data_IF_911767992597
#
_entry.id   IF_911767992597
#
_cell.length_a   1.000
_cell.length_b   1.000
_cell.length_c   1.000
_cell.angle_alpha   90.00
_cell.angle_beta   90.00
_cell.angle_gamma   90.00
#
_symmetry.space_group_name_H-M   'P 1'
#
loop_
_entity.id
_entity.type
_entity.pdbx_description
1 polymer ?
#
# COMPACT_ATOMS: atom_id res chain seq x y z
N UNK A 1 16.79 -30.78 3.65
CA UNK A 1 17.12 -30.37 2.12
C UNK A 1 18.26 -29.87 2.28
N UNK A 2 19.41 -29.83 1.03
CA UNK A 2 20.51 -29.04 0.96
C UNK A 2 20.48 -28.75 -0.45
N UNK A 3 20.93 -27.77 -0.44
CA UNK A 3 20.84 -26.49 -1.71
C UNK A 3 20.87 -25.24 -1.74
N UNK A 4 20.49 -24.33 -2.84
CA UNK A 4 20.36 -23.00 -2.69
C UNK A 4 18.95 -22.03 -2.66
N UNK A 5 19.19 -21.18 -2.37
CA UNK A 5 17.78 -20.11 -1.57
C UNK A 5 18.07 -19.48 -3.22
N UNK A 6 16.69 -18.69 -3.43
CA UNK A 6 16.47 -17.19 -3.90
C UNK A 6 15.59 -17.15 -3.46
N UNK A 7 15.82 -15.46 -3.41
CA UNK A 7 14.92 -14.54 -3.05
C UNK A 7 14.42 -13.49 -4.17
N UNK A 8 12.96 -13.02 -4.73
CA UNK A 8 12.62 -12.05 -5.86
C UNK A 8 11.75 -11.10 -4.84
N UNK A 9 11.99 -9.81 -5.29
CA UNK A 9 10.75 -8.81 -5.02
C UNK A 9 10.18 -8.55 -6.74
N UNK A 10 8.36 -8.21 -6.30
CA UNK A 10 7.67 -8.03 -7.26
C UNK A 10 6.87 -7.19 -7.16
N UNK A 11 6.61 -6.57 -7.92
CA UNK A 11 5.29 -5.21 -7.86
C UNK A 11 5.80 -3.99 -7.92
N UNK A 12 4.70 -3.14 -7.16
CA UNK A 12 5.25 -2.29 -6.57
C UNK A 12 5.90 -2.06 -5.36
N UNK A 13 6.94 -1.04 -5.26
CA UNK A 13 8.09 -0.99 -4.07
C UNK A 13 7.12 -0.54 -2.47
N UNK A 14 7.87 -0.71 -1.59
CA UNK A 14 7.42 -0.45 -0.69
C UNK A 14 8.57 0.61 0.73
N UNK A 15 8.21 1.44 1.52
CA UNK A 15 9.17 2.04 2.32
C UNK A 15 10.37 0.31 3.23
N UNK A 16 9.43 -0.74 3.29
CA UNK A 16 10.09 -1.70 4.08
C UNK A 16 10.02 -2.41 3.53
N UNK A 17 9.69 -2.74 1.92
CA UNK A 17 10.07 -4.22 1.37
C UNK A 17 11.56 -4.70 1.74
N UNK A 18 12.83 -4.45 1.91
CA UNK A 18 14.12 -4.51 2.16
C UNK A 18 14.60 -4.68 3.66
N UNK A 19 13.33 -4.61 4.59
CA UNK A 19 13.34 -5.17 5.76
C UNK A 19 12.43 -6.82 5.83
N UNK A 20 11.87 -7.23 4.78
CA UNK A 20 11.25 -8.70 5.06
C UNK A 20 12.67 -9.46 3.78
N UNK A 21 13.24 -8.94 3.02
CA UNK A 21 14.30 -9.04 2.75
C UNK A 21 15.51 -9.47 2.63
N UNK A 22 15.85 -8.42 4.20
CA UNK A 22 16.95 -8.55 4.71
C UNK A 22 16.37 -9.62 6.15
N UNK A 23 15.70 -9.76 6.20
CA UNK A 23 15.00 -10.30 7.33
C UNK A 23 15.10 -12.10 6.91
N UNK A 24 14.83 -12.03 5.41
CA UNK A 24 15.09 -13.50 5.25
C UNK A 24 16.52 -13.60 4.78
N UNK A 25 17.42 -13.20 4.45
CA UNK A 25 18.58 -13.46 4.06
C UNK A 25 19.50 -13.61 5.91
N UNK A 26 19.25 -12.79 6.91
CA UNK A 26 19.98 -13.17 8.25
C UNK A 26 19.25 -14.32 8.69
N UNK A 27 17.88 -14.97 8.37
CA UNK A 27 17.50 -15.59 9.10
C UNK A 27 18.04 -17.07 8.35
N UNK A 28 18.03 -17.07 6.98
CA UNK A 28 18.92 -18.02 5.92
C UNK A 28 20.27 -18.33 6.29
N UNK A 29 20.92 -17.35 6.43
CA UNK A 29 22.29 -17.63 6.73
C UNK A 29 22.03 -18.61 7.97
N UNK A 30 21.39 -18.60 9.01
CA UNK A 30 21.61 -19.39 10.40
C UNK A 30 21.55 -20.90 9.96
N UNK A 31 20.53 -21.71 8.83
CA UNK A 31 20.02 -23.06 8.17
C UNK A 31 21.64 -23.09 7.60
N UNK A 32 22.80 -22.55 7.01
CA UNK A 32 23.65 -22.72 6.17
C UNK A 32 23.62 -23.46 4.89
N UNK A 33 22.28 -22.90 4.13
CA UNK A 33 22.29 -23.06 2.54
C UNK A 33 23.63 -23.11 1.82
N UNK A 34 23.33 -23.62 0.80
CA UNK A 34 25.01 -23.12 -0.11
C UNK A 34 25.31 -21.76 -0.82
N UNK A 35 24.38 -21.10 -0.52
CA UNK A 35 24.38 -19.99 -1.09
C UNK A 35 22.52 -19.31 -1.23
N UNK A 36 22.93 -17.71 -0.68
CA UNK A 36 21.65 -17.19 -0.66
C UNK A 36 21.06 -16.06 -2.22
N UNK A 37 21.09 -16.41 -2.80
CA UNK A 37 20.64 -15.48 -4.55
C UNK A 37 19.63 -14.60 -4.44
N UNK A 38 19.84 -13.45 -4.99
CA UNK A 38 18.98 -12.50 -5.05
C UNK A 38 18.87 -12.64 -6.24
N UNK A 39 17.04 -12.32 -7.68
CA UNK A 39 17.03 -12.19 -8.19
C UNK A 39 16.59 -10.94 -8.75
N UNK A 40 17.50 -10.62 -9.78
CA UNK A 40 17.81 -8.91 -10.36
C UNK A 40 16.28 -8.50 -11.06
N UNK A 41 15.56 -7.84 -10.80
CA UNK A 41 14.04 -7.71 -11.15
C UNK A 41 13.16 -8.78 -11.43
N UNK A 42 13.38 -9.36 -9.78
CA UNK A 42 12.24 -10.61 -9.88
C UNK A 42 12.00 -11.85 -10.73
N UNK A 43 11.14 -12.60 -11.31
CA UNK A 43 10.58 -13.24 -12.44
C UNK A 43 11.58 -12.94 -14.07
N UNK A 44 11.86 -11.83 -13.81
CA UNK A 44 12.52 -11.62 -14.94
C UNK A 44 14.05 -11.91 -15.28
N UNK A 45 14.67 -11.54 -13.86
CA UNK A 45 16.30 -12.40 -13.24
C UNK A 45 16.31 -13.41 -13.10
N UNK A 46 14.88 -13.82 -13.01
CA UNK A 46 15.26 -16.05 -12.71
C UNK A 46 15.14 -16.25 -14.01
N UNK A 47 14.18 -15.85 -14.56
CA UNK A 47 14.50 -16.24 -16.39
C UNK A 47 15.40 -15.99 -17.53
N UNK A 48 16.28 -14.78 -16.72
CA UNK A 48 17.42 -14.29 -17.64
C UNK A 48 18.89 -14.82 -16.73
N UNK A 49 18.66 -15.66 -15.84
CA UNK A 49 19.60 -16.14 -14.83
C UNK A 49 20.56 -15.13 -14.31
N UNK A 50 20.11 -13.88 -14.05
CA UNK A 50 20.60 -12.67 -13.39
C UNK A 50 20.21 -12.29 -11.96
N UNK A 51 21.69 -13.03 -11.48
CA UNK A 51 21.45 -13.54 -9.99
C UNK A 51 22.36 -12.61 -9.05
N UNK A 52 22.22 -11.60 -8.04
CA UNK A 52 23.65 -11.48 -7.08
C UNK A 52 23.25 -12.27 -6.13
N UNK A 53 24.79 -12.93 -5.93
CA UNK A 53 24.99 -13.46 -4.44
C UNK A 53 25.11 -12.87 -3.45
N UNK A 54 24.18 -13.09 -2.57
CA UNK A 54 23.93 -12.53 -1.00
C UNK A 54 24.58 -13.30 0.08
N UNK A 55 24.95 -14.18 -0.17
CA UNK A 55 25.32 -14.83 1.04
C UNK A 55 27.03 -14.04 1.66
N UNK A 56 27.46 -13.53 1.15
CA UNK A 56 28.55 -12.69 1.47
C UNK A 56 28.62 -11.29 2.28
N UNK A 57 27.20 -10.74 1.89
CA UNK A 57 26.97 -9.57 2.64
C UNK A 57 27.41 -9.08 4.14
N UNK A 58 28.00 -8.11 4.54
CA UNK A 58 27.81 -7.89 5.18
C UNK A 58 26.80 -7.69 6.30
N UNK A 59 26.63 -8.06 7.70
CA UNK A 59 25.57 -7.67 8.09
C UNK A 59 25.59 -6.33 8.00
N UNK A 60 26.57 -4.83 8.39
CA UNK A 60 26.33 -3.97 8.56
C UNK A 60 25.73 -2.75 6.98
N UNK A 61 25.99 -3.74 5.78
CA UNK A 61 25.78 -3.26 4.37
C UNK A 61 23.83 -3.64 4.67
N UNK A 62 23.57 -5.17 4.57
CA UNK A 62 22.29 -5.60 4.79
C UNK A 62 21.27 -4.89 6.18
N UNK A 63 21.90 -4.59 7.13
CA UNK A 63 21.17 -3.18 7.92
C UNK A 63 20.88 -1.90 6.82
N UNK A 64 21.62 -1.81 6.48
CA UNK A 64 21.42 -0.36 5.67
C UNK A 64 20.64 -0.36 4.88
N UNK A 65 20.74 -1.61 3.78
CA UNK A 65 19.61 -1.72 2.91
C UNK A 65 18.11 -1.85 3.73
N UNK A 66 18.05 -2.62 4.32
CA UNK A 66 16.76 -2.73 5.09
C UNK A 66 15.87 -1.43 5.13
N UNK A 67 16.81 -0.48 5.58
CA UNK A 67 16.56 1.08 6.09
C UNK A 67 16.09 1.77 4.93
N UNK A 68 16.47 1.34 3.52
CA UNK A 68 16.61 1.95 2.00
C UNK A 68 15.17 1.50 1.97
N UNK A 69 14.57 2.68 1.32
CA UNK A 69 13.10 2.30 0.90
C UNK A 69 13.03 1.64 -0.95
N UNK A 70 12.24 1.35 -1.12
CA UNK A 70 12.17 0.94 -2.64
C UNK A 70 13.01 -0.31 -2.62
N UNK A 71 12.65 -1.34 -3.90
CA UNK A 71 13.07 -2.84 -3.73
C UNK A 71 14.75 -2.77 -4.39
N UNK A 72 15.71 -3.27 -3.08
CA UNK A 72 16.56 -3.56 -3.54
C UNK A 72 17.14 -4.39 -4.20
N UNK A 73 16.44 -5.70 -4.65
CA UNK A 73 16.90 -6.30 -5.86
C UNK A 73 16.11 -5.64 -7.36
N UNK A 74 15.77 -4.61 -7.27
CA UNK A 74 14.81 -4.15 -8.15
C UNK A 74 13.33 -4.75 -7.84
N UNK A 75 12.50 -4.54 -9.10
CA UNK A 75 11.54 -4.95 -9.02
C UNK A 75 10.85 -5.16 -10.57
N UNK A 76 9.61 -5.96 -10.80
CA UNK A 76 8.42 -6.29 -12.10
C UNK A 76 7.30 -6.34 -11.82
N UNK A 77 6.72 -6.00 -12.77
CA UNK A 77 4.89 -5.74 -12.72
C UNK A 77 4.88 -7.00 -14.05
N UNK A 78 5.33 -7.83 -13.90
CA UNK A 78 4.82 -9.56 -14.91
C UNK A 78 4.66 -10.53 -14.47
N UNK A 79 3.53 -10.29 -14.52
CA UNK A 79 3.17 -11.35 -13.94
C UNK A 79 3.34 -12.92 -14.79
N UNK A 80 4.27 -14.55 -14.41
CA UNK A 80 4.55 -15.05 -15.63
C UNK A 80 3.54 -15.78 -15.90
N UNK A 81 3.71 -16.12 -17.44
CA UNK A 81 2.66 -17.38 -18.02
C UNK A 81 3.38 -18.94 -17.36
N UNK A 82 2.34 -19.64 -17.58
CA UNK A 82 2.70 -21.36 -17.57
C UNK A 82 3.88 -21.63 -17.86
N UNK A 83 4.17 -21.25 -19.02
CA UNK A 83 5.40 -21.54 -20.30
C UNK A 83 6.49 -20.92 -19.22
N UNK A 84 6.11 -19.87 -18.70
CA UNK A 84 7.82 -19.05 -17.82
C UNK A 84 7.72 -19.55 -16.70
N UNK A 85 6.52 -20.28 -15.90
CA UNK A 85 6.95 -20.54 -14.81
C UNK A 85 7.25 -21.91 -15.10
N UNK A 86 7.13 -23.14 -16.08
CA UNK A 86 7.89 -24.03 -16.61
C UNK A 86 9.08 -23.98 -16.65
N UNK A 87 9.94 -22.68 -17.39
CA UNK A 87 11.52 -22.36 -17.37
C UNK A 87 12.19 -21.88 -16.47
N UNK A 88 11.51 -21.26 -15.24
CA UNK A 88 11.96 -20.64 -13.87
C UNK A 88 12.42 -22.01 -13.08
N UNK A 89 11.11 -23.07 -13.21
CA UNK A 89 11.61 -24.37 -12.75
C UNK A 89 13.22 -24.92 -13.20
N UNK A 90 12.87 -24.80 -14.20
CA UNK A 90 14.36 -25.39 -15.21
C UNK A 90 15.42 -25.08 -14.77
N UNK A 91 14.90 -23.32 -14.45
CA UNK A 91 16.50 -22.64 -13.78
C UNK A 91 16.66 -23.26 -12.66
N UNK A 92 15.59 -22.85 -11.55
CA UNK A 92 15.93 -23.88 -10.45
C UNK A 92 16.71 -25.05 -10.55
N UNK A 93 16.00 -25.67 -11.06
CA UNK A 93 16.75 -26.77 -10.70
C UNK A 93 18.40 -27.26 -11.80
N UNK A 94 18.37 -26.40 -12.51
CA UNK A 94 19.73 -26.29 -13.06
C UNK A 94 20.87 -25.51 -11.91
N UNK A 95 20.29 -24.57 -11.21
CA UNK A 95 20.90 -23.75 -10.16
C UNK A 95 21.16 -24.61 -8.83
N UNK A 96 20.27 -25.42 -8.57
CA UNK A 96 20.22 -26.52 -7.63
C UNK A 96 19.64 -25.91 -6.14
N UNK A 97 18.63 -25.02 -6.90
CA UNK A 97 17.47 -24.11 -6.12
C UNK A 97 16.72 -25.21 -5.21
N UNK A 98 16.42 -24.93 -3.95
CA UNK A 98 15.81 -25.98 -2.66
C UNK A 98 14.98 -24.51 -2.25
N UNK A 99 15.15 -23.97 -1.92
CA UNK A 99 13.76 -22.63 -1.26
C UNK A 99 14.02 -21.07 -2.60
N UNK A 100 12.40 -20.92 -2.59
CA UNK A 100 12.17 -19.87 -3.32
C UNK A 100 11.02 -19.11 -2.27
N UNK A 101 11.66 -17.57 -2.33
CA UNK A 101 10.91 -16.85 -1.56
C UNK A 101 10.45 -15.73 -2.44
N UNK A 102 9.40 -15.38 -2.60
CA UNK A 102 8.63 -14.08 -3.66
C UNK A 102 8.22 -12.90 -2.85
N UNK A 103 8.91 -12.37 -2.62
CA UNK A 103 8.40 -11.14 -2.18
C UNK A 103 7.31 -10.15 -2.47
N UNK A 104 5.95 -9.96 -2.29
CA UNK A 104 5.16 -9.41 -3.05
C UNK A 104 3.51 -9.71 -3.20
N UNK A 105 2.76 -9.41 -3.77
CA UNK A 105 1.56 -9.18 -3.73
C UNK A 105 0.75 -10.49 -3.94
N UNK A 106 -0.51 -10.67 -4.28
CA UNK A 106 -1.59 -11.40 -5.05
C UNK A 106 -0.80 -12.59 -6.40
N UNK A 107 -0.27 -11.38 -7.41
CA UNK A 107 0.33 -11.70 -8.19
C UNK A 107 1.89 -13.24 -7.89
N UNK A 108 2.38 -12.86 -7.13
CA UNK A 108 3.64 -13.28 -6.29
C UNK A 108 3.05 -14.52 -5.15
N UNK A 109 1.85 -14.22 -4.67
CA UNK A 109 1.20 -15.56 -4.11
C UNK A 109 0.68 -16.58 -5.26
N UNK A 110 -0.09 -16.33 -6.46
CA UNK A 110 -0.27 -17.22 -7.35
C UNK A 110 1.07 -17.58 -8.08
N UNK A 111 2.16 -17.04 -8.39
CA UNK A 111 3.56 -17.63 -8.80
C UNK A 111 4.25 -18.30 -8.22
N UNK A 112 4.66 -18.50 -6.80
CA UNK A 112 5.01 -19.18 -5.71
C UNK A 112 3.91 -20.25 -5.75
N UNK A 113 2.45 -20.61 -5.64
CA UNK A 113 1.20 -21.92 -5.54
C UNK A 113 2.06 -22.60 -7.25
N UNK A 114 2.27 -21.80 -8.15
CA UNK A 114 2.54 -22.43 -9.94
C UNK A 114 3.57 -23.14 -9.70
N UNK A 115 4.50 -22.60 -8.91
CA UNK A 115 6.19 -23.17 -8.90
C UNK A 115 6.00 -24.51 -8.19
N UNK A 116 5.39 -24.53 -7.03
CA UNK A 116 5.44 -25.32 -5.60
C UNK A 116 4.52 -26.37 -6.29
N UNK A 117 3.48 -26.40 -7.19
CA UNK A 117 2.92 -27.60 -7.90
C UNK A 117 3.38 -28.36 -8.93
N UNK A 118 3.98 -26.96 -9.73
CA UNK A 118 4.87 -27.75 -10.53
C UNK A 118 6.15 -28.38 -10.38
N UNK A 119 6.83 -28.20 -9.04
CA UNK A 119 8.01 -29.04 -8.77
C UNK A 119 7.39 -30.25 -7.91
N UNK A 120 6.24 -30.22 -7.01
CA UNK A 120 5.64 -31.61 -6.56
C UNK A 120 5.41 -32.65 -7.53
N UNK A 121 4.82 -32.14 -9.25
CA UNK A 121 4.22 -32.84 -10.20
C UNK A 121 5.59 -33.27 -10.85
N UNK A 122 6.84 -32.42 -10.75
CA UNK A 122 7.99 -33.41 -11.04
C UNK A 122 9.23 -34.00 -9.97
N UNK A 123 8.41 -34.31 -9.24
CA UNK A 123 9.15 -34.79 -7.84
C UNK A 123 10.57 -34.11 -7.29
N UNK A 124 10.70 -32.91 -7.63
CA UNK A 124 11.61 -32.30 -7.34
C UNK A 124 11.34 -31.49 -5.85
N UNK A 125 12.07 -31.50 -4.99
CA UNK A 125 11.94 -31.00 -3.92
C UNK A 125 12.79 -29.63 -3.92
N UNK A 126 11.35 -28.87 -4.28
CA UNK A 126 11.70 -27.02 -4.06
C UNK A 126 10.22 -26.67 -3.20
N UNK A 127 11.03 -25.88 -2.00
CA UNK A 127 10.13 -25.21 -1.14
C UNK A 127 9.37 -23.79 -1.32
N UNK A 128 8.75 -23.38 -2.16
CA UNK A 128 8.26 -22.23 -2.63
C UNK A 128 7.48 -21.01 -0.90
N UNK A 129 8.10 -20.05 -1.34
CA UNK A 129 7.36 -19.21 0.12
C UNK A 129 7.04 -17.95 -0.50
N UNK A 130 5.77 -17.33 -0.03
CA UNK A 130 5.10 -15.94 -0.52
C UNK A 130 5.04 -15.67 0.79
N UNK A 131 6.13 -13.94 0.29
CA UNK A 131 6.21 -13.28 1.74
C UNK A 131 5.35 -11.94 1.06
N UNK A 132 4.43 -11.34 2.25
CA UNK A 132 3.32 -10.47 1.80
C UNK A 132 3.88 -9.03 1.60
N UNK A 133 3.84 -8.01 0.96
CA UNK A 133 3.71 -7.11 0.97
C UNK A 133 3.13 -6.54 -0.17
N UNK A 134 2.41 -5.30 0.07
CA UNK A 134 1.05 -4.38 -0.63
C UNK A 134 1.22 -3.01 0.04
N UNK A 135 0.96 -1.78 -0.62
CA UNK A 135 0.49 -0.75 0.18
C UNK A 135 -1.15 -0.54 0.07
N UNK A 136 -1.94 -1.48 -0.49
CA UNK A 136 -3.27 -1.44 -1.06
C UNK A 136 -3.92 -2.05 0.26
N UNK A 137 -3.15 -2.97 1.21
CA UNK A 137 -3.89 -3.65 2.24
C UNK A 137 -4.48 -4.86 2.07
N UNK A 138 -4.66 -5.48 0.84
CA UNK A 138 -5.48 -6.56 0.12
C UNK A 138 -5.14 -8.08 -0.09
N UNK A 139 -3.91 -8.06 0.26
CA UNK A 139 -3.94 -9.49 0.90
C UNK A 139 -5.07 -10.23 1.88
N UNK A 140 -5.96 -11.41 1.39
CA UNK A 140 -6.47 -11.88 2.23
C UNK A 140 -5.74 -13.00 3.37
N UNK A 141 -6.52 -13.37 4.47
CA UNK A 141 -6.01 -14.04 5.82
C UNK A 141 -5.24 -12.94 6.56
N UNK A 142 -4.34 -12.23 6.42
CA UNK A 142 -3.38 -11.47 7.13
C UNK A 142 -4.15 -10.35 7.93
N UNK A 143 -3.96 -9.93 8.75
CA UNK A 143 -4.40 -8.72 9.73
C UNK A 143 -4.03 -7.47 8.82
N UNK A 144 -2.72 -6.71 8.58
CA UNK A 144 -2.60 -6.03 7.46
C UNK A 144 -1.34 -6.47 7.12
N UNK A 145 -1.04 -5.77 5.49
CA UNK A 145 0.11 -5.84 5.16
C UNK A 145 1.70 -5.60 4.84
N UNK A 146 2.80 -5.79 5.05
CA UNK A 146 4.02 -4.78 5.33
C UNK A 146 4.12 -3.89 3.97
N UNK A 147 4.21 -2.46 4.43
CA UNK A 147 4.42 -1.70 3.25
C UNK A 147 2.92 -0.46 3.44
N UNK A 148 1.72 -1.32 4.08
CA UNK A 148 0.86 -0.42 3.97
C UNK A 148 1.24 0.61 5.36
N UNK A 149 1.24 0.33 6.16
CA UNK A 149 1.28 1.21 7.75
C UNK A 149 2.12 2.63 7.37
N UNK A 150 3.11 2.05 6.72
CA UNK A 150 3.89 3.29 6.16
C UNK A 150 3.49 3.93 5.01
N UNK A 151 2.81 3.72 4.39
CA UNK A 151 1.84 4.46 3.08
C UNK A 151 0.88 4.97 4.05
N UNK A 152 0.53 4.52 5.18
CA UNK A 152 -1.03 5.04 5.51
C UNK A 152 -0.05 6.17 6.57
N UNK A 153 1.05 5.94 6.98
CA UNK A 153 2.11 7.37 7.60
C UNK A 153 1.73 8.49 6.74
N UNK A 154 2.54 8.02 5.71
CA UNK A 154 3.21 9.29 4.58
C UNK A 154 0.84 9.53 3.93
N UNK A 155 0.14 9.01 3.89
CA UNK A 155 -1.33 9.94 3.75
C UNK A 155 -1.90 10.54 4.59
N UNK A 156 -1.35 10.14 6.03
CA UNK A 156 -1.51 11.06 7.28
C UNK A 156 -0.90 12.27 7.69
N UNK A 157 0.18 12.25 7.09
CA UNK A 157 1.09 13.64 7.26
C UNK A 157 0.48 14.06 5.96
N UNK A 158 0.24 13.75 4.33
CA UNK A 158 -0.09 14.97 3.54
C UNK A 158 -1.33 15.72 3.66
N UNK A 159 -2.07 14.72 4.75
CA UNK A 159 -3.42 15.52 4.72
C UNK A 159 -3.65 16.38 6.06
N UNK A 160 -2.42 15.70 6.96
CA UNK A 160 -2.00 16.93 7.89
C UNK A 160 -1.97 17.85 7.66
N UNK A 161 -0.98 18.22 6.73
CA UNK A 161 -0.12 19.49 6.06
C UNK A 161 -1.19 20.21 5.20
N UNK A 162 -2.03 19.30 4.20
CA UNK A 162 -2.71 19.96 2.84
C UNK A 162 -3.78 20.41 3.90
N UNK A 163 -4.55 19.94 5.14
CA UNK A 163 -6.11 20.73 5.86
C UNK A 163 -5.24 21.37 6.60
N UNK A 164 -4.12 22.03 6.97
CA UNK A 164 -3.46 23.11 7.67
C UNK A 164 -3.64 24.15 6.78
N UNK A 165 -2.78 24.09 5.46
CA UNK A 165 -2.95 25.18 4.10
C UNK A 165 -4.33 25.38 3.38
N UNK A 166 -5.29 24.67 3.94
CA UNK A 166 -6.23 25.03 3.29
C UNK A 166 -7.23 25.52 4.21
N UNK A 167 -6.99 25.25 5.48
CA UNK A 167 -7.56 26.53 7.11
C UNK A 167 -6.81 27.51 7.19
N UNK A 168 -5.61 27.95 6.21
CA UNK A 168 -4.84 29.09 6.26
C UNK A 168 -5.61 29.88 5.02
N UNK A 169 -5.76 29.26 4.02
CA UNK A 169 -6.01 29.43 2.82
C UNK A 169 -7.18 28.58 1.93
N UNK A 170 -8.03 29.21 2.34
CA UNK A 170 -9.84 28.48 2.20
C UNK A 170 -10.08 27.96 0.63
N UNK A 171 -10.57 27.08 0.46
CA UNK A 171 -11.03 26.62 -1.06
C UNK A 171 -11.08 25.01 -1.13
N UNK A 172 -11.49 24.63 -1.95
CA UNK A 172 -11.20 23.06 -2.28
C UNK A 172 -10.12 22.28 -2.39
N UNK A 173 -9.76 21.17 -2.16
CA UNK A 173 -8.49 20.56 -2.33
C UNK A 173 -8.82 19.07 -2.55
N UNK A 174 -8.27 18.41 -3.64
CA UNK A 174 -8.95 17.04 -4.25
C UNK A 174 -7.67 16.56 -3.77
N UNK A 175 -7.60 15.41 -3.19
CA UNK A 175 -6.16 14.44 -3.18
C UNK A 175 -6.71 13.42 -3.74
N UNK A 176 -5.89 12.82 -4.49
CA UNK A 176 -5.99 11.35 -5.46
C UNK A 176 -4.84 10.53 -4.59
N UNK A 177 -5.71 9.38 -4.09
CA UNK A 177 -4.68 8.43 -3.30
C UNK A 177 -4.16 6.95 -3.79
N UNK A 178 -3.10 6.46 -4.40
CA UNK A 178 -3.14 5.09 -4.68
C UNK A 178 -4.54 3.83 -4.00
N UNK A 179 -4.68 3.00 -4.63
CA UNK A 179 -5.56 1.97 -4.00
C UNK A 179 -6.56 1.62 -4.88
N UNK A 180 -6.26 0.98 -6.36
CA UNK A 180 -6.88 0.44 -7.26
C UNK A 180 -8.43 -0.12 -6.95
N UNK A 181 -8.22 -1.54 -5.94
CA UNK A 181 -9.11 -2.43 -5.55
C UNK A 181 -9.40 -2.27 -4.70
N UNK A 182 -8.60 -1.90 -3.81
CA UNK A 182 -9.24 -1.60 -2.46
C UNK A 182 -8.82 -0.11 -1.74
N UNK A 183 -10.16 0.60 -0.99
CA UNK A 183 -9.61 1.96 -0.11
C UNK A 183 -9.19 1.83 1.14
N UNK A 184 -8.18 1.17 1.83
CA UNK A 184 -7.34 0.98 2.93
C UNK A 184 -6.37 2.12 2.83
N UNK A 185 -5.62 2.69 1.95
CA UNK A 185 -4.92 3.79 1.71
C UNK A 185 -5.22 5.05 1.75
N UNK A 186 -6.56 5.19 0.93
CA UNK A 186 -7.42 6.54 0.94
C UNK A 186 -8.52 6.67 2.63
N UNK A 187 -8.80 5.12 3.33
CA UNK A 187 -9.25 5.48 4.29
C UNK A 187 -8.32 5.84 5.27
N UNK A 188 -6.90 5.46 5.00
CA UNK A 188 -6.19 6.19 6.44
C UNK A 188 -5.51 7.66 6.26
N UNK A 189 -6.38 8.91 5.72
CA UNK A 189 -6.48 9.99 4.87
C UNK A 189 -6.91 10.48 6.84
N UNK A 190 -8.17 9.89 7.29
CA UNK A 190 -8.64 10.24 8.23
C UNK A 190 -7.99 10.24 9.13
N UNK A 191 -6.90 9.38 9.49
CA UNK A 191 -5.43 10.18 10.56
C UNK A 191 -5.70 11.56 11.27
N UNK A 192 -6.00 12.45 9.53
CA UNK A 192 -5.56 14.02 9.64
C UNK A 192 -6.23 14.40 10.42
N UNK A 193 -7.52 14.03 10.94
CA UNK A 193 -8.42 14.23 11.78
C UNK A 193 -7.91 14.84 13.45
N UNK A 194 -7.79 15.76 13.62
CA UNK A 194 -7.74 16.21 15.18
C UNK A 194 -8.46 17.26 15.67
N UNK A 195 -8.64 17.92 15.15
CA UNK A 195 -10.13 18.56 15.45
C UNK A 195 -11.58 18.68 14.81
N UNK A 196 -12.44 19.08 15.05
CA UNK A 196 -13.87 18.88 14.60
C UNK A 196 -14.30 19.26 13.44
N UNK A 197 -13.35 20.40 12.70
CA UNK A 197 -13.72 21.19 11.38
C UNK A 197 -12.40 20.43 10.45
N UNK A 198 -11.52 19.74 11.07
CA UNK A 198 -10.34 19.14 10.07
C UNK A 198 -10.05 18.08 8.77
N UNK A 199 -9.73 18.41 7.63
CA UNK A 199 -9.83 17.54 6.73
C UNK A 199 -8.99 16.25 6.57
N UNK A 200 -10.00 15.44 5.56
CA UNK A 200 -10.26 15.07 4.90
C UNK A 200 -11.55 15.34 5.55
N UNK A 201 -12.18 16.25 4.76
CA UNK A 201 -13.97 16.61 5.47
C UNK A 201 -14.84 14.98 4.41
N UNK A 202 -14.29 14.74 3.19
CA UNK A 202 -14.72 13.85 2.15
C UNK A 202 -13.93 12.53 2.20
N UNK A 203 -14.42 11.51 1.95
CA UNK A 203 -13.65 10.11 1.63
C UNK A 203 -14.31 9.42 0.79
N UNK A 204 -13.43 9.00 -0.58
CA UNK A 204 -13.97 8.62 -1.20
C UNK A 204 -13.78 6.82 -1.80
N UNK A 205 -14.06 5.80 -1.27
CA UNK A 205 -13.32 4.47 -1.41
C UNK A 205 -13.36 3.70 -2.90
N UNK A 206 -13.11 2.90 -3.41
CA UNK A 206 -12.91 2.45 -4.72
C UNK A 206 -14.53 1.58 -4.06
N UNK A 207 -14.62 1.29 -3.18
CA UNK A 207 -15.71 -0.43 -2.75
C UNK A 207 -16.88 0.67 -3.06
N UNK A 208 -17.53 2.00 -2.93
CA UNK A 208 -18.74 2.19 -2.72
C UNK A 208 -18.65 2.98 -4.93
N UNK A 209 -19.62 2.85 -5.50
CA UNK A 209 -19.87 3.71 -6.43
C UNK A 209 -19.97 5.03 -6.66
N UNK A 210 -19.09 5.94 -7.13
CA UNK A 210 -18.93 6.97 -7.38
C UNK A 210 -19.65 7.38 -8.29
N UNK A 211 -20.33 8.76 -8.12
CA UNK A 211 -21.40 9.77 -8.58
C UNK A 211 -21.00 11.33 -8.75
N UNK A 212 -20.75 11.76 -9.79
CA UNK A 212 -20.22 13.27 -9.64
C UNK A 212 -21.36 14.32 -9.44
N UNK A 213 -22.66 13.74 -9.87
CA UNK A 213 -23.83 14.97 -8.83
C UNK A 213 -23.25 14.86 -7.46
N UNK A 214 -23.74 13.49 -6.63
CA UNK A 214 -23.40 13.56 -5.29
C UNK A 214 -22.26 13.89 -4.94
N UNK A 215 -21.27 13.59 -5.50
CA UNK A 215 -20.00 14.33 -4.98
C UNK A 215 -19.88 15.72 -4.97
N UNK A 216 -20.09 16.57 -6.08
CA UNK A 216 -20.93 17.72 -6.01
C UNK A 216 -21.18 18.48 -5.16
N UNK A 217 -22.66 17.91 -4.59
CA UNK A 217 -23.19 18.16 -3.31
C UNK A 217 -23.04 18.19 -2.59
N UNK A 218 -22.07 16.82 -1.85
CA UNK A 218 -21.15 16.63 -0.85
C UNK A 218 -20.31 17.56 -0.67
N UNK A 219 -19.46 18.09 -1.52
CA UNK A 219 -18.53 18.94 -1.28
C UNK A 219 -19.00 20.08 -1.16
N UNK A 220 -20.25 21.09 -1.66
CA UNK A 220 -21.07 21.81 -1.72
C UNK A 220 -21.33 22.17 -0.21
N UNK A 221 -21.97 20.80 0.70
CA UNK A 221 -22.70 20.61 2.15
C UNK A 221 -21.53 21.53 2.68
N UNK A 222 -20.43 20.42 2.53
CA UNK A 222 -18.91 20.92 3.36
C UNK A 222 -18.60 21.87 3.01
N UNK A 223 -18.29 22.77 1.75
CA UNK A 223 -18.01 23.60 2.16
C UNK A 223 -18.68 24.94 2.29
N UNK A 224 -20.41 24.97 2.70
CA UNK A 224 -21.21 25.99 3.49
C UNK A 224 -21.11 25.47 4.76
N UNK A 225 -20.22 24.40 5.54
CA UNK A 225 -20.33 24.17 6.75
C UNK A 225 -19.22 24.99 7.13
N UNK A 226 -17.60 24.69 6.23
CA UNK A 226 -16.58 24.95 7.01
C UNK A 226 -16.02 26.07 6.33
N UNK A 227 -16.62 26.61 5.08
CA UNK A 227 -15.89 27.50 4.35
C UNK A 227 -14.62 27.03 3.31
N UNK A 228 -14.35 25.84 3.21
CA UNK A 228 -13.48 25.06 3.16
C UNK A 228 -14.15 23.46 3.29
N UNK A 229 -13.09 22.64 1.72
CA UNK A 229 -13.48 21.25 1.54
C UNK A 229 -12.03 20.61 1.58
N UNK A 230 -11.95 19.84 2.18
CA UNK A 230 -10.49 18.69 1.54
C UNK A 230 -11.03 17.00 1.59
N UNK A 231 -10.50 16.78 0.15
CA UNK A 231 -10.97 15.33 -0.13
C UNK A 231 -9.87 14.64 -0.08
N UNK A 232 -9.69 13.27 0.45
CA UNK A 232 -9.50 11.88 -0.24
C UNK A 232 -10.39 11.25 -1.46
N UNK A 233 -9.97 11.11 -1.96
CA UNK A 233 -10.23 10.09 -3.51
C UNK A 233 -9.11 9.00 -3.73
N UNK A 234 -10.01 7.76 -3.98
CA UNK A 234 -9.10 6.65 -3.93
C UNK A 234 -8.58 7.19 -5.98
N UNK A 235 -7.32 6.46 -6.33
CA UNK A 235 -7.54 6.64 -7.67
C UNK A 235 -8.27 5.35 -8.59
N UNK A 236 -8.98 4.26 -7.46
CA UNK A 236 -9.66 3.10 -8.17
C UNK A 236 -10.54 3.36 -8.43
N UNK A 237 -11.23 4.90 -7.59
CA UNK A 237 -12.84 5.20 -7.77
C UNK A 237 -13.66 4.71 -9.08
N UNK A 238 -14.48 4.75 -9.26
CA UNK A 238 -15.51 3.84 -10.29
C UNK A 238 -17.15 4.30 -10.49
N UNK A 239 -17.79 4.10 -11.37
CA UNK A 239 -19.40 4.90 -11.43
C UNK A 239 -19.86 3.13 -11.17
N UNK A 240 -21.34 3.21 -10.91
CA UNK A 240 -21.87 2.23 -11.46
C UNK A 240 -21.35 0.72 -12.36
N UNK A 241 -22.03 0.12 -11.37
CA UNK A 241 -21.08 -1.50 -12.38
C UNK A 241 -19.63 -1.67 -12.65
N UNK A 242 -18.64 -0.85 -11.99
CA UNK A 242 -17.63 -0.92 -12.37
C UNK A 242 -16.92 -0.06 -13.58
N UNK A 243 -17.84 1.16 -13.81
CA UNK A 243 -17.94 1.78 -14.81
C UNK A 243 -16.55 2.61 -14.95
N UNK A 244 -15.22 2.47 -15.82
CA UNK A 244 -14.27 3.74 -14.97
C UNK A 244 -14.44 5.23 -15.88
N UNK A 245 -14.79 5.93 -14.48
CA UNK A 245 -14.36 7.24 -14.45
C UNK A 245 -13.89 8.22 -15.44
N UNK A 246 -12.93 7.67 -15.93
CA UNK A 246 -11.66 7.94 -16.76
C UNK A 246 -11.32 6.73 -17.81
N UNK A 247 -11.55 7.11 -19.52
CA UNK A 247 -11.37 6.16 -20.35
C UNK A 247 -10.20 6.44 -20.95
N UNK A 248 -9.18 6.12 -20.42
CA UNK A 248 -7.23 6.34 -20.56
C UNK A 248 -7.70 4.93 -21.57
N UNK A 249 -6.73 5.29 -23.04
CA UNK A 249 -6.21 4.16 -24.02
C UNK A 249 -4.73 3.25 -23.71
N UNK A 250 -4.51 3.93 -22.61
CA UNK A 250 -3.26 3.11 -21.98
C UNK A 250 -3.28 1.79 -21.20
N UNK A 251 -3.62 0.61 -21.56
CA UNK A 251 -3.69 -0.30 -20.62
C UNK A 251 -1.98 -0.47 -19.76
N UNK A 252 -2.12 -1.24 -18.72
CA UNK A 252 -0.76 -1.97 -18.35
C UNK A 252 -0.06 -3.28 -18.69
N UNK A 253 0.99 -3.62 -18.48
CA UNK A 253 1.62 -5.35 -18.47
C UNK A 253 0.20 -6.08 -18.01
N UNK A 254 -1.10 -5.83 -17.28
CA UNK A 254 -1.56 -6.60 -16.62
C UNK A 254 -2.92 -6.64 -17.26
N UNK A 255 -2.89 -5.44 -18.28
CA UNK A 255 -4.46 -5.38 -19.31
C UNK A 255 -5.44 -4.08 -18.10
N UNK A 256 -4.83 -3.76 -16.98
CA UNK A 256 -6.11 -2.67 -16.61
C UNK A 256 -5.99 -1.22 -16.98
N UNK A 257 -6.96 -0.62 -17.27
CA UNK A 257 -7.00 0.56 -17.47
C UNK A 257 -5.59 1.53 -16.47
N UNK A 258 -4.61 1.73 -17.58
CA UNK A 258 -3.58 2.88 -16.40
C UNK A 258 -4.22 4.09 -16.03
N UNK A 259 -4.69 3.83 -14.79
CA UNK A 259 -5.60 4.99 -13.82
C UNK A 259 -4.26 5.48 -13.12
N UNK A 260 -2.90 5.29 -12.92
CA UNK A 260 -1.59 5.89 -12.32
C UNK A 260 -1.04 6.74 -13.20
N UNK A 261 -0.67 7.62 -13.71
CA UNK A 261 0.40 8.27 -14.10
C UNK A 261 -0.12 9.63 -14.84
N UNK A 262 -1.57 10.28 -15.17
CA UNK A 262 -2.06 11.46 -15.41
C UNK A 262 -2.99 12.10 -14.29
N UNK A 263 -2.33 13.67 -13.79
CA UNK A 263 -3.57 14.21 -13.24
C UNK A 263 -5.28 14.09 -13.74
N UNK A 264 -5.34 13.59 -14.52
CA UNK A 264 -6.37 13.28 -15.38
C UNK A 264 -8.07 13.24 -14.10
N UNK A 265 -7.96 12.03 -13.46
CA UNK A 265 -8.65 11.86 -12.16
C UNK A 265 -8.93 13.44 -11.19
N UNK A 266 -8.18 13.77 -10.94
CA UNK A 266 -7.81 15.13 -10.05
C UNK A 266 -8.66 16.52 -11.19
N UNK A 267 -7.97 16.66 -11.90
CA UNK A 267 -8.44 17.32 -13.23
C UNK A 267 -9.72 17.57 -13.27
N UNK A 268 -10.43 15.96 -13.58
CA UNK A 268 -11.64 15.98 -13.84
C UNK A 268 -12.69 16.42 -12.44
N UNK A 269 -12.15 15.88 -11.71
CA UNK A 269 -12.89 16.49 -10.39
C UNK A 269 -13.05 18.10 -10.14
N UNK A 270 -11.94 18.66 -10.67
CA UNK A 270 -11.33 20.00 -10.04
C UNK A 270 -12.48 20.50 -11.33
N UNK A 271 -12.60 20.54 -12.11
CA UNK A 271 -12.92 20.95 -13.54
C UNK A 271 -14.53 20.72 -13.27
N UNK A 272 -14.75 19.23 -12.65
CA UNK A 272 -16.16 18.99 -12.62
C UNK A 272 -16.83 20.34 -11.40
N UNK A 273 -15.78 20.47 -10.50
CA UNK A 273 -16.55 21.01 -9.03
C UNK A 273 -16.61 22.55 -9.63
N UNK A 274 -15.32 23.16 -10.60
CA UNK A 274 -15.68 24.74 -10.46
C UNK A 274 -17.37 24.67 -11.88
N UNK A 275 -17.55 23.95 -12.64
CA UNK A 275 -18.43 24.00 -13.40
C UNK A 275 -19.61 23.59 -12.30
N UNK A 276 -19.77 22.74 -11.85
CA UNK A 276 -20.93 22.97 -10.90
C UNK A 276 -21.31 23.68 -9.62
N UNK A 277 -20.03 24.18 -9.23
CA UNK A 277 -20.20 25.44 -8.13
C UNK A 277 -19.74 26.44 -8.05
N UNK A 278 -19.03 26.94 -9.43
CA UNK A 278 -18.73 28.48 -9.72
C UNK A 278 -17.20 28.62 -9.91
N UNK A 279 -16.80 29.26 -11.07
CA UNK A 279 -15.54 28.69 -11.72
C UNK A 279 -14.91 30.02 -10.77
N UNK A 280 -14.64 30.67 -10.22
CA UNK A 280 -14.23 31.63 -9.02
C UNK A 280 -13.62 30.86 -7.86
N UNK A 281 -14.23 29.74 -7.46
CA UNK A 281 -14.18 28.80 -6.64
C UNK A 281 -12.70 28.40 -6.57
N UNK A 282 -11.91 28.69 -5.42
CA UNK A 282 -10.41 28.28 -5.66
C UNK A 282 -10.90 26.55 -5.81
N UNK A 283 -10.15 26.02 -6.58
CA UNK A 283 -10.33 24.30 -6.42
C UNK A 283 -8.61 23.69 -6.54
N UNK A 284 -8.16 23.09 -6.32
CA UNK A 284 -6.91 22.86 -6.83
C UNK A 284 -7.02 20.78 -6.15
N UNK A 285 -6.53 20.50 -7.00
CA UNK A 285 -5.98 18.64 -6.73
C UNK A 285 -4.61 18.46 -6.85
N UNK A 286 -4.32 17.20 -6.25
CA UNK A 286 -3.43 16.68 -6.54
C UNK A 286 -3.11 14.91 -6.13
N UNK A 287 -2.08 14.71 -7.05
CA UNK A 287 -2.11 13.04 -7.54
C UNK A 287 -0.59 12.47 -6.36
N UNK A 288 -1.09 11.97 -5.44
CA UNK A 288 0.30 11.68 -4.66
C UNK A 288 1.22 11.04 -5.64
N UNK A 289 0.78 9.75 -6.33
CA UNK A 289 1.80 8.90 -6.99
C UNK A 289 2.49 8.02 -6.53
N UNK A 290 3.71 8.17 -6.73
CA UNK A 290 4.65 7.32 -6.23
C UNK A 290 4.81 7.96 -4.83
N UNK A 291 4.70 8.97 -4.31
CA UNK A 291 5.74 9.61 -3.19
C UNK A 291 5.03 8.78 -1.93
N UNK A 292 3.82 8.51 -2.13
CA UNK A 292 3.04 7.50 -0.77
C UNK A 292 3.79 6.21 -0.14
N UNK A 293 3.79 5.65 -1.36
CA UNK A 293 4.91 3.96 -1.13
C UNK A 293 5.88 4.36 -0.98
N UNK A 294 7.06 4.68 -1.02
CA UNK A 294 8.29 4.68 -0.85
C UNK A 294 9.04 6.36 -0.28
N UNK A 295 8.40 7.16 0.18
CA UNK A 295 8.86 8.37 0.98
C UNK A 295 10.04 8.27 1.89
N UNK A 296 11.11 8.87 1.65
CA UNK A 296 12.40 8.28 3.23
C UNK A 296 12.23 9.38 3.90
N UNK A 297 12.41 8.72 4.94
CA UNK A 297 12.09 9.37 6.50
C UNK A 297 10.71 8.99 7.05
N UNK A 298 9.47 8.61 6.25
CA UNK A 298 8.25 8.51 7.02
C UNK A 298 7.68 6.95 6.76
N UNK A 299 8.29 6.44 8.17
CA UNK A 299 8.31 5.02 7.84
C UNK A 299 7.58 4.84 9.51
N UNK A 300 6.32 3.46 9.03
CA UNK A 300 5.89 3.07 10.40
C UNK A 300 7.33 1.92 11.00
N UNK A 301 7.64 2.33 12.48
CA UNK A 301 8.51 1.33 12.87
C UNK A 301 8.03 -0.38 13.23
N UNK A 302 6.45 -0.02 13.33
CA UNK A 302 5.95 -1.57 13.65
C UNK A 302 5.83 -2.08 12.08
N UNK A 303 5.48 -1.13 11.01
CA UNK A 303 5.47 -2.15 9.80
C UNK A 303 7.39 -2.43 9.81
N UNK A 304 8.06 -1.52 9.65
CA UNK A 304 9.17 -1.84 9.65
C UNK A 304 9.96 -2.96 10.52
N UNK A 305 9.37 -3.16 11.76
CA UNK A 305 9.69 -4.27 12.60
C UNK A 305 9.03 -5.67 11.68
N UNK A 306 7.94 -5.34 11.64
CA UNK A 306 6.65 -6.40 11.28
C UNK A 306 7.31 -7.05 9.45
N UNK A 307 7.66 -6.25 8.87
CA UNK A 307 7.97 -6.32 7.96
C UNK A 307 9.44 -7.50 7.22
N UNK A 308 10.26 -7.20 8.85
CA UNK A 308 11.51 -7.94 9.46
C UNK A 308 11.17 -9.13 9.56
N UNK A 309 10.23 -9.31 10.01
CA UNK A 309 9.68 -10.55 11.25
C UNK A 309 8.87 -11.58 10.34
N UNK A 310 8.22 -10.68 9.20
CA UNK A 310 7.76 -11.85 8.18
C UNK A 310 8.71 -12.45 7.43
N UNK A 311 9.78 -11.71 7.20
CA UNK A 311 10.97 -12.24 6.56
C UNK A 311 11.67 -13.28 6.86
N UNK A 312 11.94 -13.07 8.63
CA UNK A 312 12.28 -14.02 9.20
C UNK A 312 11.88 -15.11 9.44
N UNK A 313 10.15 -15.13 9.52
CA UNK A 313 9.50 -16.32 9.79
C UNK A 313 9.26 -17.00 8.17
N UNK A 314 9.33 -16.59 7.62
CA UNK A 314 9.27 -17.11 6.17
C UNK A 314 11.28 -18.55 5.90
N UNK A 315 12.07 -17.48 6.55
CA UNK A 315 12.95 -18.27 6.23
C UNK A 315 13.04 -19.69 7.33
N UNK A 316 12.58 -19.21 8.41
CA UNK A 316 12.52 -20.28 9.62
C UNK A 316 11.23 -21.43 8.66
N UNK A 317 10.34 -21.05 8.40
CA UNK A 317 9.23 -21.72 7.86
C UNK A 317 9.71 -22.99 6.82
N UNK A 318 10.50 -22.39 6.04
CA UNK A 318 11.10 -23.25 4.86
C UNK A 318 12.55 -23.71 5.26
N UNK A 319 13.45 -23.02 5.64
CA UNK A 319 14.71 -23.97 6.24
C UNK A 319 14.50 -24.93 7.43
N UNK A 320 13.79 -24.42 8.39
CA UNK A 320 13.60 -24.86 9.35
C UNK A 320 12.81 -26.20 9.09
N UNK A 321 12.04 -26.80 8.39
CA UNK A 321 11.25 -27.79 7.92
C UNK A 321 10.11 -27.65 8.48
N UNK A 322 9.37 -26.57 8.87
CA UNK A 322 7.93 -26.65 9.37
C UNK A 322 7.37 -26.49 8.76
N UNK A 323 7.26 -26.41 6.94
CA UNK A 323 6.36 -26.20 5.86
C UNK A 323 7.29 -26.43 4.54
N UNK A 324 6.80 -27.04 3.88
CA UNK A 324 6.71 -27.29 2.42
C UNK A 324 6.48 -26.41 1.68
N UNK A 325 5.06 -25.37 1.78
CA UNK A 325 5.30 -24.29 1.07
C UNK A 325 4.67 -23.66 1.87
N UNK A 326 3.91 -21.77 1.26
CA UNK A 326 2.70 -21.16 1.99
C UNK A 326 3.22 -20.10 2.06
N UNK A 327 2.07 -19.33 2.12
CA UNK A 327 2.14 -17.85 2.66
C UNK A 327 2.53 -17.35 3.91
N UNK A 328 3.51 -16.32 4.59
CA UNK A 328 3.66 -15.96 5.50
C UNK A 328 2.29 -14.88 5.83
N UNK A 329 1.63 -14.50 7.18
CA UNK A 329 0.49 -13.45 7.35
C UNK A 329 1.06 -13.48 8.85
N UNK A 330 0.17 -12.09 8.82
CA UNK A 330 0.51 -11.74 10.62
C UNK A 330 -1.10 -11.87 10.99
N UNK A 331 -0.99 -11.73 12.29
CA UNK A 331 -1.69 -12.01 13.21
C UNK A 331 -2.05 -11.03 14.15
N UNK A 332 -2.68 -10.12 14.57
CA UNK A 332 -3.10 -9.86 15.69
C UNK A 332 -3.58 -10.17 16.86
N UNK A 333 -2.82 -9.86 17.77
CA UNK A 333 -2.92 -10.73 19.01
C UNK A 333 -3.90 -9.88 19.84
N UNK A 334 -4.99 -10.34 20.84
CA UNK A 334 -5.70 -9.69 21.27
C UNK A 334 -5.32 -8.94 22.91
N UNK A 335 -5.63 -8.13 23.68
CA UNK A 335 -4.62 -7.78 24.43
C UNK A 335 -4.80 -6.11 24.63
N UNK A 336 -4.27 -5.10 25.69
CA UNK A 336 -4.92 -3.90 25.73
C UNK A 336 -3.06 -3.01 24.84
N UNK A 337 -2.34 -3.47 24.97
CA UNK A 337 -1.86 -3.16 23.68
C UNK A 337 -1.62 -3.82 22.57
N UNK A 338 -1.13 -3.08 21.70
CA UNK A 338 -0.74 -3.95 20.26
C UNK A 338 0.42 -5.15 20.44
N UNK A 339 -0.07 -6.35 19.72
CA UNK A 339 0.91 -7.30 19.78
C UNK A 339 0.68 -7.92 18.18
N UNK A 340 1.88 -8.72 17.82
CA UNK A 340 1.42 -9.45 16.59
C UNK A 340 2.46 -10.49 16.67
N UNK A 341 1.56 -11.71 15.94
CA UNK A 341 2.72 -12.75 15.18
C UNK A 341 2.72 -13.26 14.31
N UNK A 342 3.47 -13.91 13.29
CA UNK A 342 3.59 -14.56 12.34
C UNK A 342 2.83 -16.30 12.24
N UNK A 343 2.22 -16.12 11.31
CA UNK A 343 2.03 -17.35 10.44
C UNK A 343 1.93 -17.93 9.08
N UNK A 344 1.86 -19.54 8.87
CA UNK A 344 2.20 -19.82 7.58
C UNK A 344 0.64 -20.20 7.26
N UNK A 345 -0.22 -19.83 5.97
CA UNK A 345 -1.29 -20.18 5.60
C UNK A 345 -0.52 -20.69 4.12
N UNK A 346 -1.87 -21.71 3.71
CA UNK A 346 -1.87 -22.14 2.23
C UNK A 346 -1.88 -21.01 1.47
N UNK A 347 -0.77 -21.17 0.06
CA UNK A 347 -1.05 -20.29 -0.72
C UNK A 347 -2.35 -19.72 -1.57
N UNK A 348 -2.90 -20.76 -2.07
CA UNK A 348 -4.34 -20.43 -2.22
C UNK A 348 -5.31 -19.89 -1.72
N UNK A 349 -5.20 -19.70 -0.35
CA UNK A 349 -6.03 -18.94 0.43
C UNK A 349 -5.61 -17.44 0.33
N UNK A 350 -4.34 -16.66 -0.21
CA UNK A 350 -4.06 -15.84 -0.47
C UNK A 350 -4.47 -15.15 -1.91
N UNK A 351 -3.99 -16.24 -2.60
CA UNK A 351 -3.96 -16.09 -4.40
C UNK A 351 -5.05 -15.78 -4.75
N UNK A 352 -5.05 -14.61 -5.68
CA UNK A 352 -6.07 -14.35 -6.66
C UNK A 352 -7.54 -13.62 -5.97
N UNK A 353 -7.57 -13.35 -4.60
CA UNK A 353 -8.41 -12.90 -3.88
C UNK A 353 -8.16 -11.28 -3.33
N UNK A 354 -8.63 -10.63 -3.25
CA UNK A 354 -8.97 -9.21 -2.45
C UNK A 354 -9.64 -9.05 -1.16
N UNK A 355 -8.78 -8.43 0.00
CA UNK A 355 -9.45 -7.99 1.42
C UNK A 355 -9.83 -6.29 0.89
N UNK A 356 -11.11 -6.01 0.98
CA UNK A 356 -11.71 -4.70 0.84
C UNK A 356 -11.97 -4.29 2.13
N UNK A 357 -11.70 -2.88 2.42
CA UNK A 357 -12.58 -2.31 3.47
C UNK A 357 -14.19 -2.55 3.74
N UNK A 358 -14.13 -3.46 5.55
CA UNK A 358 -15.07 -3.86 5.22
C UNK A 358 -16.93 -2.73 5.24
N UNK A 359 -17.96 -3.19 4.58
CA UNK A 359 -19.13 -2.64 4.29
C UNK A 359 -19.24 -1.42 5.82
N UNK A 360 -19.58 -2.31 6.93
CA UNK A 360 -19.95 -1.61 7.85
C UNK A 360 -19.00 -0.64 8.29
N UNK A 361 -18.03 -0.61 7.52
CA UNK A 361 -16.95 0.95 7.92
C UNK A 361 -16.93 1.88 7.02
N UNK A 362 -17.61 1.72 6.08
CA UNK A 362 -18.36 2.85 5.64
C UNK A 362 -19.58 3.64 5.93
N UNK A 363 -19.05 4.76 5.73
CA UNK A 363 -20.47 5.87 6.05
C UNK A 363 -20.57 6.82 4.93
N UNK A 364 -22.28 7.07 4.38
CA UNK A 364 -23.23 7.32 3.48
C UNK A 364 -22.02 7.91 2.33
N UNK A 365 -21.45 6.58 2.01
CA UNK A 365 -20.72 6.54 0.90
C UNK A 365 -19.76 7.14 0.07
N UNK A 366 -19.57 8.50 1.32
CA UNK A 366 -17.87 9.64 1.58
C UNK A 366 -17.24 9.19 2.72
N UNK A 367 -17.46 8.29 3.27
CA UNK A 367 -16.49 8.67 4.62
C UNK A 367 -16.32 7.44 5.24
N UNK A 368 -15.52 7.24 6.22
CA UNK A 368 -15.48 5.97 7.26
C UNK A 368 -15.40 5.68 8.25
N UNK A 369 -16.05 5.54 9.08
CA UNK A 369 -16.27 4.97 10.45
C UNK A 369 -15.31 4.81 11.35
N UNK A 370 -14.92 6.07 12.02
CA UNK A 370 -13.63 6.57 12.87
C UNK A 370 -13.35 5.45 13.95
N UNK A 371 -14.52 5.15 14.52
CA UNK A 371 -14.83 4.45 15.55
C UNK A 371 -14.65 3.09 15.34
N UNK A 372 -14.56 2.80 14.09
CA UNK A 372 -14.21 1.02 13.85
C UNK A 372 -12.25 1.39 13.26
N UNK A 373 -12.50 2.01 12.18
CA UNK A 373 -10.75 2.03 11.58
C UNK A 373 -9.73 2.24 12.84
N UNK A 374 -9.96 3.93 12.89
CA UNK A 374 -8.79 4.19 13.95
C UNK A 374 -8.06 3.23 15.08
N UNK A 375 -9.04 2.61 15.57
CA UNK A 375 -8.45 0.98 16.36
C UNK A 375 -7.74 0.42 15.94
N UNK A 376 -7.91 0.47 14.53
CA UNK A 376 -7.04 -0.90 13.97
C UNK A 376 -6.03 -0.07 12.64
N UNK A 377 -5.79 0.56 12.22
CA UNK A 377 -4.93 1.56 12.14
C UNK A 377 -4.20 2.08 12.84
N UNK A 378 -4.15 2.93 13.85
CA UNK A 378 -3.38 3.91 14.56
C UNK A 378 -2.21 3.24 15.42
N UNK A 379 -2.44 2.00 15.93
CA UNK A 379 -1.09 0.98 16.50
C UNK A 379 -0.23 0.34 15.49
N UNK A 380 -0.66 0.35 14.08
CA UNK A 380 0.11 0.19 12.96
C UNK A 380 0.74 0.83 12.11
N UNK A 381 0.54 2.29 12.24
CA UNK A 381 1.30 3.66 11.80
C UNK A 381 2.17 4.11 12.46
N UNK A 382 2.00 3.98 14.24
CA UNK A 382 2.74 4.80 15.16
C UNK A 382 2.51 6.27 15.10
N UNK A 383 3.66 6.98 15.76
CA UNK A 383 3.20 8.43 15.84
C UNK A 383 3.01 9.47 15.12
N UNK A 384 2.46 9.94 14.72
CA UNK A 384 1.98 10.88 13.90
C UNK A 384 2.48 12.40 14.81
N UNK A 385 3.01 13.77 14.40
CA UNK A 385 2.96 14.62 14.53
C UNK A 385 2.20 15.54 15.16
N UNK A 386 2.34 15.81 16.57
CA UNK A 386 1.34 17.10 17.47
C UNK A 386 1.09 18.11 15.94
N UNK A 387 0.23 18.50 16.39
CA UNK A 387 -0.57 19.93 15.93
C UNK A 387 -1.30 20.92 16.63
N UNK A 388 -1.05 21.85 17.08
CA UNK A 388 -1.79 22.70 17.61
C UNK A 388 -2.40 24.13 16.99
N UNK A 389 -3.34 24.78 17.55
CA UNK A 389 -3.75 25.90 16.99
C UNK A 389 -4.45 26.81 18.42
N UNK A 390 -4.15 28.02 17.63
CA UNK A 390 -4.74 29.01 19.09
C UNK A 390 -6.02 28.82 18.79
N UNK A 391 -6.29 29.71 20.14
CA UNK A 391 -8.05 29.14 21.19
C UNK A 391 -8.97 30.99 20.20
N UNK A 392 -7.80 31.43 19.59
CA UNK A 392 -9.34 32.62 18.45
C UNK A 392 -9.60 32.91 19.04
N UNK A 393 -8.64 34.27 20.28
CA UNK A 393 -9.67 35.12 21.25
C UNK A 393 -10.20 36.13 20.35
N UNK A 394 -11.12 36.51 20.01
CA UNK A 394 -11.67 37.29 19.38
C UNK A 394 -11.59 38.99 19.52
N UNK A 395 -10.69 40.00 19.08
CA UNK A 395 -10.79 41.11 19.53
C UNK A 395 -12.08 42.12 18.56
N UNK A 396 -12.00 43.17 19.58
CA UNK A 396 -13.36 44.09 18.95
C UNK A 396 -12.84 44.65 17.44
N UNK A 397 -13.51 44.55 16.36
CA UNK A 397 -13.47 45.05 16.09
C UNK A 397 -13.22 47.05 15.76
N UNK A 398 -12.16 47.80 16.03
CA UNK A 398 -12.12 48.83 16.16
C UNK A 398 -12.74 49.75 14.92
N UNK A 399 -12.98 49.80 13.79
CA UNK A 399 -12.82 50.54 12.54
C UNK A 399 -14.44 49.70 11.85
N UNK A 400 -15.41 50.59 11.58
CA UNK A 400 -16.20 50.41 10.97
C UNK A 400 -16.63 50.46 9.18
N UNK A 401 -15.90 49.33 8.58
CA UNK A 401 -16.17 49.86 7.36
C UNK A 401 -17.53 49.48 7.24
N UNK A 402 -18.11 50.71 6.87
CA UNK A 402 -19.49 50.70 5.85
C UNK A 402 -19.71 49.77 4.90
N UNK A 403 -20.88 48.97 4.98
CA UNK A 403 -21.46 48.05 3.95
C UNK A 403 -21.75 48.40 2.41
N UNK A 404 -20.88 48.95 2.26
CA UNK A 404 -21.55 49.51 0.45
C UNK A 404 -20.65 47.80 -0.07
N UNK A 405 -21.50 47.71 -0.61
CA UNK A 405 -21.44 46.54 -1.93
C UNK A 405 -22.86 45.57 -1.75
N UNK A 406 -24.02 46.08 -2.27
CA UNK A 406 -24.96 45.47 -2.87
C UNK A 406 -25.58 46.78 -3.80
N UNK A 407 -24.88 46.53 -4.67
CA UNK A 407 -25.59 46.92 -5.96
C UNK A 407 -25.73 46.26 -7.52
#
# INVERSE_FOLDING_TARGET
MKGKVVIGQSGGPTAVINQSLVGLILKAREYEPEAIYGALFGVKGILDEDFVDLSCESTELLERVARTPSSGLRSVRKKPTADECGRIFEVFKAHDVRWFFYIGGNDTAETAEILSRTASGAGYELACFHVPKTIDNDLRVTDHCPGYPSAAKFVAHAFIGDNLDNRSLPGIKVNVVMGRHAGWLTAASILARKFPDDGPHLVYLPEVDFNLDSFAEDVSRAYGLYGRCVVAVSEGVHGPGGTPLIQSKERDSHGNVQLSGTGALGDLLATELKTRLGDKLRVRADTFGYLQRCFPGIVSEVDAVEARMVGSAGAEAALGDRAKEGSIAIRRLEGAAYASETFVTPLDTVARVTKDVPPDWLLGGSNVDEAKFLPYLRPIVGELPEVARLEGHSVRKMIAYGSSLTG
#
